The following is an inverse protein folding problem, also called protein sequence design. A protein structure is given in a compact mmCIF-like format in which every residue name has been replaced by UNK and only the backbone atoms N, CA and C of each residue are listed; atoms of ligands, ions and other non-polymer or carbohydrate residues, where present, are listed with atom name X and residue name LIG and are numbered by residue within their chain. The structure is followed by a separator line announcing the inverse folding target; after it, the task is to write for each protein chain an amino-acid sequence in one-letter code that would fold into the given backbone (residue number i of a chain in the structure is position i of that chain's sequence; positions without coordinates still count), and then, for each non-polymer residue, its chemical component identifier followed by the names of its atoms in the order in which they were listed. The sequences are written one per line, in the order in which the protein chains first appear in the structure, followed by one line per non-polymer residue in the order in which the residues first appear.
data_IF_059016983756
#
_entry.id   IF_059016983756
#
_cell.length_a   1.000
_cell.length_b   1.000
_cell.length_c   1.000
_cell.angle_alpha   90.00
_cell.angle_beta   90.00
_cell.angle_gamma   90.00
#
_symmetry.space_group_name_H-M   'P 1'
#
loop_
_entity.id
_entity.type
_entity.pdbx_description
1 polymer ?
#
# COMPACT_ATOMS: atom_id res chain seq x y z
N UNK A 1 -16.12 19.54 9.04
CA UNK A 1 -16.25 19.30 10.29
C UNK A 1 -15.20 20.34 10.69
N UNK A 2 -15.62 20.84 12.10
CA UNK A 2 -14.51 21.61 12.37
C UNK A 2 -13.46 20.67 13.30
N UNK A 3 -12.09 21.11 12.66
CA UNK A 3 -10.83 20.21 13.26
C UNK A 3 -10.21 20.91 14.23
N UNK A 4 -11.16 21.60 15.40
CA UNK A 4 -10.47 21.96 16.55
C UNK A 4 -9.32 21.34 17.28
N UNK A 5 -8.40 21.64 17.50
CA UNK A 5 -7.58 20.96 18.77
C UNK A 5 -8.09 20.26 19.46
N UNK A 6 -7.75 18.95 19.64
CA UNK A 6 -8.46 18.11 20.75
C UNK A 6 -7.51 18.24 21.84
N UNK A 7 -6.40 19.29 21.70
CA UNK A 7 -5.44 18.83 23.23
C UNK A 7 -5.15 20.69 23.07
N UNK A 8 -5.48 21.53 23.75
CA UNK A 8 -4.70 22.50 23.86
C UNK A 8 -3.90 22.67 25.27
N UNK A 9 -2.68 22.21 25.08
CA UNK A 9 -1.54 22.36 26.59
C UNK A 9 -0.37 22.89 25.94
N UNK A 10 0.74 23.82 26.60
CA UNK A 10 1.81 23.71 26.33
C UNK A 10 2.71 22.64 26.48
N UNK A 11 2.30 21.72 26.96
CA UNK A 11 3.25 20.10 27.05
C UNK A 11 1.90 18.86 27.30
N UNK A 12 2.14 18.12 26.84
CA UNK A 12 1.39 16.81 26.50
C UNK A 12 2.25 15.90 27.16
N UNK A 13 2.34 15.26 28.02
CA UNK A 13 2.88 14.29 28.79
C UNK A 13 2.52 12.94 29.23
N UNK A 14 3.47 11.86 28.30
CA UNK A 14 2.69 10.34 28.70
C UNK A 14 3.28 10.01 30.22
N UNK A 15 3.19 10.10 30.62
CA UNK A 15 3.99 9.45 32.00
C UNK A 15 3.96 7.63 32.57
N UNK A 16 5.08 7.24 33.08
CA UNK A 16 5.27 6.13 33.01
C UNK A 16 4.10 5.03 32.62
N UNK A 17 2.82 5.39 33.64
CA UNK A 17 1.63 4.51 33.64
C UNK A 17 0.73 4.55 32.55
N UNK A 18 1.77 5.22 31.04
CA UNK A 18 0.73 4.91 30.10
C UNK A 18 -0.14 6.11 29.72
N UNK A 19 -0.41 6.24 29.17
CA UNK A 19 -2.26 6.96 28.50
C UNK A 19 -3.45 5.86 27.36
N UNK A 20 -3.99 6.04 27.31
CA UNK A 20 -5.59 5.60 26.75
C UNK A 20 -6.19 6.43 26.07
N UNK A 21 -6.28 6.79 24.41
CA UNK A 21 -6.99 7.46 24.06
C UNK A 21 -8.28 6.53 23.17
N UNK A 22 -9.51 6.32 24.13
CA UNK A 22 -10.73 6.46 23.28
C UNK A 22 -11.11 7.06 22.68
N UNK A 23 -11.17 6.75 21.30
CA UNK A 23 -11.80 7.73 20.07
C UNK A 23 -13.53 7.35 20.14
N UNK A 24 -13.97 6.24 20.85
CA UNK A 24 -15.17 5.93 20.54
C UNK A 24 -15.31 5.72 19.02
N UNK A 25 -16.30 6.33 18.38
CA UNK A 25 -16.55 6.28 16.88
C UNK A 25 -16.23 7.86 16.24
N UNK A 26 -15.54 8.46 17.08
CA UNK A 26 -15.39 9.94 16.58
C UNK A 26 -13.62 10.26 16.06
N UNK A 27 -13.70 11.13 15.36
CA UNK A 27 -11.96 11.17 14.78
C UNK A 27 -11.51 12.56 15.34
N UNK A 28 -10.40 12.22 16.58
CA UNK A 28 -9.27 13.33 16.99
C UNK A 28 -7.93 13.33 16.79
N UNK A 29 -8.30 14.62 16.62
CA UNK A 29 -6.68 15.37 16.31
C UNK A 29 -5.82 15.98 16.99
N UNK A 30 -4.70 15.10 17.55
CA UNK A 30 -3.53 15.70 18.29
C UNK A 30 -2.42 16.08 17.41
N UNK A 31 -2.30 17.66 17.13
CA UNK A 31 -1.31 18.32 16.19
C UNK A 31 0.02 18.94 16.86
N UNK A 32 -0.19 18.75 18.37
CA UNK A 32 0.90 18.96 19.46
C UNK A 32 1.35 17.81 19.68
N UNK A 33 2.59 17.41 19.51
CA UNK A 33 3.97 16.22 20.04
C UNK A 33 3.72 16.19 21.52
N UNK A 34 3.60 14.77 21.69
CA UNK A 34 3.48 14.10 22.76
C UNK A 34 5.14 13.73 23.45
N UNK A 35 5.22 14.12 24.67
CA UNK A 35 6.40 13.63 25.01
C UNK A 35 6.62 13.04 26.57
N UNK A 36 7.22 11.87 27.20
CA UNK A 36 7.36 12.02 28.34
C UNK A 36 8.02 10.24 28.16
N UNK A 37 7.60 9.08 29.20
CA UNK A 37 8.57 7.83 29.26
C UNK A 37 7.61 6.94 28.93
N UNK A 38 6.22 6.99 28.83
CA UNK A 38 4.88 5.95 28.88
C UNK A 38 4.52 5.74 27.49
N UNK A 39 3.61 4.27 27.85
CA UNK A 39 3.24 4.05 25.93
C UNK A 39 1.66 4.55 25.85
N UNK A 40 1.68 4.94 24.84
CA UNK A 40 0.20 5.30 24.52
C UNK A 40 -0.76 4.14 24.14
N UNK A 41 -1.96 3.63 24.10
CA UNK A 41 -3.19 3.02 23.78
C UNK A 41 -4.13 3.70 22.75
N UNK A 42 -4.60 3.50 21.89
CA UNK A 42 -5.23 4.17 20.85
C UNK A 42 -6.37 2.46 21.00
N UNK A 43 -7.59 2.80 21.40
CA UNK A 43 -9.18 2.49 21.23
C UNK A 43 -10.17 3.05 20.53
N UNK A 44 -11.32 2.05 20.85
CA UNK A 44 -12.25 2.84 19.78
C UNK A 44 -12.40 2.58 18.39
N UNK A 45 -13.54 2.55 17.96
CA UNK A 45 -13.56 1.95 16.52
C UNK A 45 -13.15 3.65 15.57
N UNK A 46 -12.99 4.41 16.09
CA UNK A 46 -12.56 6.01 15.31
C UNK A 46 -11.13 6.49 14.87
N UNK A 47 -10.75 6.85 14.78
CA UNK A 47 -9.81 7.88 14.51
C UNK A 47 -8.84 9.02 14.91
N UNK A 48 -7.35 8.38 15.52
CA UNK A 48 -6.46 9.07 16.52
C UNK A 48 -5.96 9.46 15.14
N UNK A 49 -5.62 10.80 15.01
CA UNK A 49 -4.88 11.51 13.91
C UNK A 49 -3.67 12.21 14.77
N UNK A 50 -1.98 11.69 14.57
CA UNK A 50 -1.54 12.39 15.29
C UNK A 50 -0.18 13.11 14.06
N UNK A 51 -0.57 14.96 13.87
CA UNK A 51 0.07 15.42 13.23
C UNK A 51 1.53 15.86 14.03
N UNK A 52 1.51 15.83 15.03
CA UNK A 52 2.89 16.48 15.77
C UNK A 52 4.02 15.15 15.92
N UNK A 53 5.23 16.16 16.44
CA UNK A 53 6.42 15.05 17.04
C UNK A 53 6.37 14.39 17.88
N UNK A 54 5.62 13.24 17.97
CA UNK A 54 5.31 12.69 19.37
C UNK A 54 7.15 11.69 19.54
N UNK A 55 7.23 12.10 20.97
CA UNK A 55 8.84 12.25 20.98
C UNK A 55 8.69 10.92 22.93
N UNK A 56 7.65 10.35 23.42
CA UNK A 56 7.40 9.57 24.33
C UNK A 56 8.03 8.47 23.96
N UNK A 57 8.94 7.66 25.12
CA UNK A 57 9.82 6.90 24.25
C UNK A 57 9.02 5.17 24.58
N UNK A 58 7.81 5.11 25.24
CA UNK A 58 7.29 3.84 24.97
C UNK A 58 6.42 3.54 23.85
N UNK A 59 5.87 2.34 23.47
CA UNK A 59 5.57 1.80 22.09
C UNK A 59 4.04 2.87 22.22
N UNK A 60 3.70 2.37 20.86
CA UNK A 60 2.20 2.52 20.88
C UNK A 60 1.03 1.66 20.35
N UNK A 61 0.17 0.97 21.01
CA UNK A 61 -0.74 0.29 20.82
C UNK A 61 -1.83 0.50 19.88
N UNK A 62 -2.36 0.37 19.06
CA UNK A 62 -3.85 0.26 18.23
C UNK A 62 -4.72 -0.91 18.39
N UNK A 63 -5.60 -0.77 19.50
CA UNK A 63 -6.26 -1.98 20.00
C UNK A 63 -7.48 -2.02 18.59
N UNK A 64 -8.03 -0.83 18.77
CA UNK A 64 -9.45 -0.62 17.69
C UNK A 64 -8.82 0.49 17.00
N UNK A 65 -9.79 0.51 15.82
CA UNK A 65 -9.60 1.96 14.65
C UNK A 65 -8.48 2.04 13.66
N UNK A 66 -8.60 3.48 14.11
CA UNK A 66 -7.73 3.90 13.01
C UNK A 66 -6.68 4.72 13.41
N UNK A 67 -5.26 4.65 13.44
CA UNK A 67 -4.69 5.75 13.52
C UNK A 67 -3.42 5.85 12.62
N UNK A 68 -3.73 7.02 12.53
CA UNK A 68 -3.10 8.42 11.90
C UNK A 68 -2.25 8.54 12.12
N UNK A 69 -0.54 8.35 11.41
CA UNK A 69 0.38 9.33 11.68
C UNK A 69 0.94 9.71 10.51
N UNK A 70 0.60 11.31 10.69
CA UNK A 70 2.01 12.07 9.59
C UNK A 70 2.68 12.84 10.29
N UNK A 71 3.04 13.29 11.51
CA UNK A 71 4.17 13.34 12.07
C UNK A 71 5.15 12.40 12.79
N UNK A 72 5.46 12.29 13.74
CA UNK A 72 6.50 11.00 13.85
C UNK A 72 6.25 10.61 15.29
N UNK A 73 6.20 9.12 15.67
CA UNK A 73 6.69 8.01 16.95
C UNK A 73 8.18 7.83 17.35
N UNK A 74 8.51 8.43 18.47
CA UNK A 74 9.52 7.51 18.37
C UNK A 74 9.88 6.31 18.82
N UNK A 75 8.90 5.71 19.49
CA UNK A 75 8.76 4.19 19.52
C UNK A 75 8.27 3.52 18.32
N UNK A 76 7.93 2.43 18.55
CA UNK A 76 7.39 1.10 17.99
C UNK A 76 5.91 1.38 17.51
N UNK A 77 5.00 0.94 16.81
CA UNK A 77 3.72 0.74 16.81
C UNK A 77 3.20 -0.88 16.88
N UNK A 78 2.58 -1.44 17.61
CA UNK A 78 1.87 -3.03 17.62
C UNK A 78 0.19 -2.62 16.99
N UNK A 79 -0.43 -3.01 15.31
CA UNK A 79 -1.01 -2.53 15.61
C UNK A 79 -2.43 -4.35 15.83
N UNK A 80 -3.13 -4.44 16.38
CA UNK A 80 -3.80 -5.39 16.21
C UNK A 80 -4.76 -5.63 14.96
N UNK A 81 -5.18 -7.02 15.19
CA UNK A 81 -6.42 -7.10 13.64
C UNK A 81 -7.28 -6.45 13.62
N UNK A 82 -7.85 -6.37 12.38
CA UNK A 82 -9.20 -5.57 12.63
C UNK A 82 -8.91 -4.18 12.55
N UNK A 83 -7.41 -3.88 13.26
CA UNK A 83 -6.69 -2.07 13.15
C UNK A 83 -5.81 -1.64 12.22
N UNK A 84 -6.39 -0.13 11.91
CA UNK A 84 -5.63 0.54 10.46
C UNK A 84 -4.61 1.72 11.63
N UNK A 85 -3.10 1.10 10.71
CA UNK A 85 -2.18 1.93 11.06
C UNK A 85 -2.30 2.93 9.49
N UNK A 86 -2.50 4.33 9.27
CA UNK A 86 -2.35 4.66 7.90
C UNK A 86 -1.22 6.50 8.09
N UNK A 87 -0.73 6.91 7.49
CA UNK A 87 -0.02 8.95 7.32
C UNK A 87 1.18 8.14 6.32
N UNK A 88 1.70 9.58 6.60
CA UNK A 88 3.00 9.57 5.72
C UNK A 88 3.77 10.06 6.82
N UNK A 89 3.82 9.38 7.95
CA UNK A 89 4.74 9.73 9.10
C UNK A 89 5.94 8.97 8.81
N UNK A 90 6.37 9.29 10.04
CA UNK A 90 8.11 8.16 10.84
C UNK A 90 7.66 7.25 12.54
N UNK A 91 8.09 6.58 12.34
CA UNK A 91 7.89 5.37 13.39
C UNK A 91 9.33 4.89 13.68
N UNK A 92 9.50 5.43 14.60
CA UNK A 92 11.29 5.31 14.97
C UNK A 92 11.46 3.97 15.85
N UNK A 93 10.47 2.96 16.14
CA UNK A 93 10.75 1.93 16.95
C UNK A 93 10.24 0.58 15.49
N UNK A 94 10.44 -0.67 16.62
CA UNK A 94 10.42 -2.07 15.70
C UNK A 94 9.14 -1.74 16.20
N UNK A 95 8.52 -2.32 14.47
CA UNK A 95 6.85 -2.27 14.96
C UNK A 95 6.33 -3.79 14.14
N UNK A 96 5.00 -3.79 14.67
CA UNK A 96 4.35 -5.53 14.06
C UNK A 96 2.73 -4.98 14.14
N UNK A 97 2.12 -5.04 12.57
CA UNK A 97 1.37 -4.57 12.05
C UNK A 97 0.42 -6.67 11.74
N UNK A 98 -0.31 -6.79 12.88
CA UNK A 98 -1.58 -7.48 12.34
C UNK A 98 -2.74 -7.25 11.83
N UNK A 99 -3.06 -6.46 11.89
CA UNK A 99 -4.24 -5.32 10.98
C UNK A 99 -3.57 -4.84 9.62
N UNK A 100 -4.59 -3.76 9.48
CA UNK A 100 -4.21 -2.79 7.97
C UNK A 100 -3.16 -1.62 7.68
N UNK A 101 -2.18 -2.09 6.98
CA UNK A 101 -1.03 -0.83 6.81
C UNK A 101 -1.40 -0.13 5.08
N UNK A 102 -1.45 1.11 5.60
CA UNK A 102 -2.19 2.12 4.49
C UNK A 102 -0.84 3.07 4.41
N UNK A 103 0.32 3.45 3.37
CA UNK A 103 0.70 4.39 3.36
C UNK A 103 0.20 5.52 2.90
N UNK A 104 0.53 7.22 3.35
CA UNK A 104 0.22 8.43 2.84
C UNK A 104 -1.08 8.80 3.84
N UNK A 105 -1.65 9.66 2.71
CA UNK A 105 -3.15 10.52 2.82
C UNK A 105 -3.54 9.95 1.30
N UNK A 106 -2.76 8.73 0.84
CA UNK A 106 -3.16 8.93 -0.47
C UNK A 106 -2.99 9.37 -1.45
N UNK A 107 -1.60 9.27 -2.18
CA UNK A 107 -0.51 8.16 -2.28
C UNK A 107 0.06 9.13 -1.04
N UNK A 108 1.18 7.92 -0.84
CA UNK A 108 1.81 8.62 -0.37
C UNK A 108 3.59 7.59 0.19
N UNK A 109 4.73 8.20 1.67
CA UNK A 109 5.10 7.30 1.77
C UNK A 109 4.91 7.24 3.42
N UNK A 110 4.99 6.36 4.10
CA UNK A 110 5.42 5.68 5.68
C UNK A 110 6.79 5.23 5.50
N UNK A 111 7.55 5.98 6.81
CA UNK A 111 8.72 5.28 7.61
C UNK A 111 8.75 4.72 8.44
N UNK A 112 9.19 3.43 8.53
CA UNK A 112 9.62 2.63 9.70
C UNK A 112 11.39 2.95 9.69
N UNK A 113 11.77 3.59 10.95
CA UNK A 113 12.91 3.73 10.79
C UNK A 113 13.65 2.28 11.33
N UNK A 114 13.08 1.43 12.11
CA UNK A 114 13.73 -0.03 12.88
C UNK A 114 12.86 -0.93 11.67
N UNK A 115 12.71 -2.18 12.57
CA UNK A 115 12.25 -3.73 11.72
C UNK A 115 10.87 -3.07 12.01
N UNK A 116 10.00 -4.12 10.57
CA UNK A 116 8.53 -4.30 10.23
C UNK A 116 8.28 -5.49 10.29
N UNK A 117 7.61 -6.14 11.32
CA UNK A 117 6.68 -7.41 11.07
C UNK A 117 5.62 -7.57 10.88
N UNK A 118 5.11 -8.07 9.79
CA UNK A 118 3.98 -8.34 8.91
C UNK A 118 3.44 -9.76 9.61
N UNK A 119 2.17 -9.80 10.51
CA UNK A 119 1.70 -11.06 11.41
C UNK A 119 1.19 -11.35 10.34
N UNK A 120 0.45 -12.26 10.70
CA UNK A 120 -0.83 -13.89 9.78
C UNK A 120 -1.90 -12.72 9.96
N UNK A 121 -2.48 -12.42 8.29
CA UNK A 121 -3.63 -11.97 8.34
C UNK A 121 -3.68 -10.43 8.24
N UNK A 122 -2.41 -9.82 8.47
CA UNK A 122 -2.09 -8.46 8.00
C UNK A 122 -2.25 -8.38 6.72
N UNK A 123 -2.64 -7.39 6.00
CA UNK A 123 -2.95 -6.45 4.72
C UNK A 123 -2.25 -5.04 4.48
N UNK A 124 -1.06 -5.08 3.57
CA UNK A 124 -0.78 -4.01 3.24
C UNK A 124 -1.78 -3.50 2.28
N UNK A 125 -2.37 -2.14 2.07
CA UNK A 125 -3.23 -1.66 0.57
C UNK A 125 -2.38 -0.40 0.23
N UNK A 126 -1.68 -1.15 -0.49
CA UNK A 126 -0.65 -0.28 -1.66
C UNK A 126 -1.70 0.37 -2.89
N UNK A 127 -1.61 1.99 -2.97
CA UNK A 127 -2.35 2.37 -3.95
C UNK A 127 -1.37 3.01 -4.99
N UNK A 128 -1.81 2.99 -6.32
CA UNK A 128 -1.38 3.45 -7.62
C UNK A 128 -2.59 4.73 -8.16
N UNK A 129 -2.14 6.16 -8.00
CA UNK A 129 -2.87 6.90 -8.61
C UNK A 129 -2.92 7.20 -10.12
N UNK A 130 -1.96 6.80 -10.53
CA UNK A 130 -1.86 7.31 -11.90
C UNK A 130 -1.25 6.17 -12.97
N UNK A 131 -1.21 6.30 -13.69
CA UNK A 131 -0.54 5.17 -15.12
C UNK A 131 0.85 5.49 -15.02
N UNK A 132 1.94 5.51 -13.83
CA UNK A 132 3.27 5.76 -13.91
C UNK A 132 4.06 4.97 -12.67
N UNK A 133 5.25 4.50 -13.31
CA UNK A 133 5.97 3.71 -12.62
C UNK A 133 7.47 4.28 -12.05
N UNK A 134 7.43 5.71 -12.56
CA UNK A 134 8.75 6.76 -12.06
C UNK A 134 8.63 7.71 -10.69
N UNK A 135 7.04 8.07 -11.16
CA UNK A 135 6.78 8.86 -10.28
C UNK A 135 6.11 8.93 -8.70
N UNK A 136 7.22 8.98 -8.11
CA UNK A 136 6.76 7.87 -6.89
C UNK A 136 6.10 8.91 -5.72
N UNK A 137 5.68 9.46 -5.85
CA UNK A 137 4.20 10.65 -5.48
C UNK A 137 3.04 9.72 -5.89
N UNK A 138 3.12 9.17 -6.84
CA UNK A 138 1.67 8.63 -7.22
C UNK A 138 1.60 7.42 -7.18
N UNK A 139 2.39 6.63 -5.89
CA UNK A 139 1.90 5.44 -5.70
C UNK A 139 2.56 5.29 -4.06
N UNK A 140 1.86 4.05 -3.13
CA UNK A 140 2.02 3.93 -2.04
C UNK A 140 3.54 3.21 -2.17
N UNK A 141 4.26 3.81 -0.91
CA UNK A 141 5.76 3.42 -0.39
C UNK A 141 5.85 3.33 0.90
N UNK A 142 6.32 2.51 1.33
CA UNK A 142 6.74 1.66 2.72
C UNK A 142 7.87 1.61 3.01
N UNK A 143 9.03 2.67 3.92
CA UNK A 143 10.62 2.64 3.63
C UNK A 143 10.63 1.57 5.02
N UNK A 144 11.63 0.92 5.12
CA UNK A 144 12.38 -0.08 6.27
C UNK A 144 13.16 0.28 6.77
N UNK A 145 13.79 1.33 7.42
CA UNK A 145 14.93 1.06 8.03
C UNK A 145 15.92 -0.29 8.25
N UNK A 146 14.64 -1.19 9.12
CA UNK A 146 15.62 -2.30 9.93
C UNK A 146 15.29 -3.62 9.00
N UNK A 147 15.19 -4.64 9.36
CA UNK A 147 14.46 -5.80 8.50
C UNK A 147 13.39 -5.90 8.58
N UNK A 148 12.75 -6.69 7.30
CA UNK A 148 11.46 -7.20 7.39
C UNK A 148 10.91 -8.40 7.10
N UNK A 149 9.78 -9.05 7.89
CA UNK A 149 9.18 -9.81 8.47
C UNK A 149 8.15 -10.12 7.86
N UNK A 150 7.80 -11.20 6.98
CA UNK A 150 6.74 -11.50 6.26
C UNK A 150 6.11 -12.72 7.03
N UNK A 151 5.52 -12.87 8.23
CA UNK A 151 5.07 -14.26 8.59
C UNK A 151 4.17 -15.01 7.69
N UNK A 152 3.32 -15.99 7.78
CA UNK A 152 2.43 -16.72 6.85
C UNK A 152 1.17 -16.24 6.87
N UNK A 153 0.71 -15.77 5.46
CA UNK A 153 -0.93 -15.05 5.63
C UNK A 153 -0.89 -13.88 5.58
N UNK A 154 0.28 -13.13 5.60
CA UNK A 154 0.36 -11.58 5.39
C UNK A 154 0.27 -11.29 3.68
N UNK A 155 -0.93 -10.30 3.84
CA UNK A 155 -1.39 -9.62 2.12
C UNK A 155 -0.95 -8.54 2.05
N UNK A 156 -1.16 -8.50 0.70
CA UNK A 156 -1.14 -7.25 -0.34
C UNK A 156 -2.69 -7.04 -0.85
N UNK A 157 -2.89 -6.04 -0.49
CA UNK A 157 -4.27 -5.52 -1.40
C UNK A 157 -3.80 -4.31 -2.24
N UNK A 158 -3.97 -4.67 -4.06
CA UNK A 158 -3.88 -3.58 -4.54
C UNK A 158 -4.95 -2.61 -4.97
N UNK A 159 -4.84 -1.18 -5.16
CA UNK A 159 -5.80 -0.34 -5.25
C UNK A 159 -5.78 0.60 -6.36
N UNK A 160 -6.24 0.65 -7.30
CA UNK A 160 -6.15 1.63 -8.29
C UNK A 160 -6.97 2.64 -8.40
N UNK A 161 -8.24 2.51 -8.27
CA UNK A 161 -9.67 3.04 -8.32
C UNK A 161 -10.29 3.43 -7.18
N UNK A 162 -10.33 3.17 -6.32
CA UNK A 162 -11.13 3.13 -5.34
C UNK A 162 -10.61 4.62 -4.38
N UNK A 163 -9.98 4.88 -4.60
CA UNK A 163 -8.52 5.73 -3.68
C UNK A 163 -9.55 7.08 -3.33
N UNK A 164 -9.67 7.26 -1.85
CA UNK A 164 -10.16 8.53 -1.52
C UNK A 164 -9.13 9.86 -2.08
N UNK A 165 -9.57 10.22 -3.32
CA UNK A 165 -8.65 11.81 -3.72
C UNK A 165 -8.98 11.39 -5.38
N UNK A 166 -9.64 10.45 -5.93
CA UNK A 166 -9.65 10.25 -7.52
C UNK A 166 -8.37 9.83 -8.55
N UNK A 167 -8.39 8.24 -8.49
CA UNK A 167 -7.28 7.85 -9.62
C UNK A 167 -7.22 8.19 -10.43
N UNK A 168 -6.16 8.10 -11.42
CA UNK A 168 -6.68 8.37 -12.71
C UNK A 168 -5.66 7.62 -13.59
N UNK A 169 -5.67 6.49 -12.92
CA UNK A 169 -5.69 4.62 -13.67
C UNK A 169 -6.38 4.47 -14.70
N UNK A 170 -5.98 4.11 -15.61
CA UNK A 170 -6.73 3.98 -16.82
C UNK A 170 -6.47 2.65 -18.01
N UNK A 171 -6.98 1.37 -17.54
CA UNK A 171 -6.33 0.34 -18.11
C UNK A 171 -6.21 0.75 -19.65
N UNK A 172 -7.27 1.22 -20.18
CA UNK A 172 -6.77 1.93 -21.93
C UNK A 172 -5.77 2.24 -22.53
N UNK A 173 -5.04 2.56 -21.31
CA UNK A 173 -4.24 3.73 -21.62
C UNK A 173 -2.63 2.49 -22.16
N UNK A 174 -2.12 3.66 -23.13
CA UNK A 174 -0.56 2.28 -23.78
C UNK A 174 0.37 2.49 -22.50
N UNK A 175 0.35 3.23 -21.49
CA UNK A 175 1.12 2.69 -20.42
C UNK A 175 1.07 1.20 -20.04
N UNK A 176 -0.04 0.63 -19.70
CA UNK A 176 -0.11 -0.87 -19.95
C UNK A 176 -0.24 -1.98 -20.64
N UNK A 177 0.77 -1.48 -21.85
CA UNK A 177 1.03 -2.07 -23.16
C UNK A 177 2.40 -2.73 -23.31
N UNK A 178 3.36 -2.28 -21.76
CA UNK A 178 4.61 -3.00 -21.45
C UNK A 178 4.43 -3.17 -19.76
N UNK A 179 5.45 -3.95 -19.77
CA UNK A 179 5.77 -4.82 -18.15
C UNK A 179 6.01 -3.24 -17.12
N UNK A 180 5.70 -2.87 -15.88
CA UNK A 180 5.83 -2.04 -15.26
C UNK A 180 6.38 -3.27 -13.93
N UNK A 181 6.63 -2.02 -13.20
CA UNK A 181 6.66 -2.53 -11.70
C UNK A 181 7.30 -1.41 -11.03
N UNK A 182 6.63 -1.05 -9.60
CA UNK A 182 7.11 -0.44 -8.65
C UNK A 182 8.04 -1.02 -7.19
N UNK A 183 8.89 -0.42 -6.97
CA UNK A 183 9.69 -0.42 -5.46
C UNK A 183 8.81 0.18 -4.33
N UNK A 184 7.74 -1.15 -3.77
CA UNK A 184 6.78 -0.27 -2.42
C UNK A 184 7.26 -0.27 -1.39
N UNK A 185 7.46 -1.63 -0.91
CA UNK A 185 8.22 -1.79 0.09
C UNK A 185 9.95 -2.36 -0.38
N UNK A 186 10.30 -0.70 -0.06
CA UNK A 186 11.85 -0.23 0.24
C UNK A 186 12.95 -1.10 1.61
N UNK A 187 13.21 -2.16 1.37
CA UNK A 187 13.90 -2.58 2.82
C UNK A 187 15.47 -2.44 3.01
N UNK A 188 15.81 -2.00 4.01
CA UNK A 188 17.30 -1.25 4.38
C UNK A 188 18.30 -2.77 4.95
N UNK A 189 17.67 -3.38 5.80
CA UNK A 189 17.84 -4.57 6.63
C UNK A 189 18.23 -5.68 5.72
N UNK A 190 17.27 -7.05 6.10
CA UNK A 190 16.69 -8.32 5.44
C UNK A 190 15.40 -8.73 5.12
N UNK A 191 15.13 -8.97 4.23
CA UNK A 191 13.79 -9.71 4.21
C UNK A 191 13.65 -11.10 4.55
N UNK A 192 12.53 -11.22 5.37
CA UNK A 192 12.28 -12.78 5.99
C UNK A 192 10.96 -12.95 5.47
N UNK A 193 10.57 -14.73 4.54
CA UNK A 193 9.48 -14.74 4.70
C UNK A 193 8.70 -14.35 3.33
N UNK A 194 9.41 -13.57 2.46
CA UNK A 194 8.59 -13.01 1.09
C UNK A 194 7.64 -14.14 0.30
N UNK A 195 8.00 -15.32 0.45
CA UNK A 195 7.15 -16.75 0.23
C UNK A 195 5.82 -16.73 0.68
N UNK A 196 5.89 -16.16 2.12
CA UNK A 196 4.45 -15.63 3.01
C UNK A 196 3.70 -14.75 2.57
N UNK A 197 3.95 -13.76 1.33
CA UNK A 197 3.45 -12.73 0.78
C UNK A 197 2.54 -13.22 -0.49
N UNK A 198 1.25 -12.65 -0.23
CA UNK A 198 0.19 -13.16 -1.54
C UNK A 198 -0.53 -11.62 -1.47
N UNK A 199 -0.98 -11.80 -2.86
CA UNK A 199 -1.69 -10.36 -3.27
C UNK A 199 -3.40 -11.40 -2.73
N UNK A 200 -3.90 -10.39 -2.08
CA UNK A 200 -5.44 -10.67 -1.49
C UNK A 200 -6.52 -10.71 -2.58
N UNK A 201 -5.89 -9.71 -3.38
CA UNK A 201 -7.42 -9.46 -4.25
C UNK A 201 -6.83 -9.92 -5.83
N UNK A 202 -7.82 -10.20 -6.68
CA UNK A 202 -7.87 -10.95 -8.40
C UNK A 202 -8.42 -9.95 -8.91
N UNK A 203 -9.43 -8.49 -8.86
CA UNK A 203 -10.15 -8.31 -9.43
C UNK A 203 -9.74 -6.70 -9.32
N UNK A 204 -8.82 -6.00 -10.18
CA UNK A 204 -8.14 -5.00 -10.05
C UNK A 204 -9.16 -3.87 -11.42
N UNK A 205 -10.05 -3.07 -10.65
CA UNK A 205 -10.64 -1.36 -11.36
C UNK A 205 -9.77 -0.45 -11.19
N UNK A 206 -10.25 -0.15 -12.45
CA UNK A 206 -9.17 1.05 -12.60
C UNK A 206 -10.10 2.34 -12.28
N UNK A 207 -9.86 3.83 -12.61
CA UNK A 207 -10.97 4.64 -11.79
C UNK A 207 -12.29 5.19 -12.36
N UNK A 208 -12.20 4.26 -13.78
CA UNK A 208 -13.81 4.34 -14.47
C UNK A 208 -14.60 3.10 -13.69
N UNK A 209 -13.97 2.21 -13.07
CA UNK A 209 -14.39 0.85 -12.74
C UNK A 209 -14.75 -0.45 -13.21
N UNK A 210 -14.05 -0.24 -14.85
CA UNK A 210 -13.04 -1.00 -15.56
C UNK A 210 -12.51 -2.08 -15.16
N UNK A 211 -12.78 -3.57 -15.42
CA UNK A 211 -11.93 -4.67 -15.01
C UNK A 211 -10.72 -4.87 -15.78
N UNK A 212 -9.04 -5.33 -15.09
CA UNK A 212 -8.22 -5.09 -16.15
C UNK A 212 -8.20 -6.64 -16.90
N UNK A 213 -9.23 -7.00 -16.28
CA UNK A 213 -8.97 -8.89 -17.29
C UNK A 213 -10.19 -8.71 -18.31
N UNK A 214 -10.90 -7.60 -18.43
CA UNK A 214 -11.86 -7.32 -19.49
C UNK A 214 -10.94 -6.17 -20.30
N UNK A 215 -10.27 -5.35 -19.73
CA UNK A 215 -9.43 -4.37 -20.93
C UNK A 215 -8.30 -4.54 -21.28
N UNK A 216 -7.49 -5.86 -20.49
CA UNK A 216 -6.09 -6.47 -21.06
C UNK A 216 -6.03 -7.84 -20.51
N UNK A 217 -7.08 -8.30 -21.64
CA UNK A 217 -6.88 -9.93 -21.15
C UNK A 217 -5.41 -10.34 -20.83
N UNK A 218 -5.38 -11.58 -20.24
CA UNK A 218 -4.27 -12.12 -19.93
C UNK A 218 -3.29 -11.39 -19.11
N UNK A 219 -3.00 -9.78 -19.17
CA UNK A 219 -2.04 -9.10 -18.15
C UNK A 219 -2.36 -9.64 -16.57
N UNK A 220 -1.63 -9.66 -16.12
CA UNK A 220 -1.31 -9.64 -14.64
C UNK A 220 -0.57 -8.51 -13.43
N UNK A 221 -0.80 -8.94 -12.49
CA UNK A 221 -0.50 -8.19 -11.12
C UNK A 221 0.35 -9.18 -10.41
N UNK A 222 2.08 -9.18 -9.96
CA UNK A 222 2.03 -10.22 -8.91
C UNK A 222 3.24 -9.69 -7.89
N UNK A 223 3.74 -10.28 -6.99
CA UNK A 223 4.55 -9.76 -6.53
C UNK A 223 6.15 -10.18 -6.54
N UNK A 224 6.98 -9.50 -6.87
CA UNK A 224 8.47 -10.24 -7.02
C UNK A 224 9.27 -9.58 -6.03
N UNK A 225 10.53 -9.77 -5.40
CA UNK A 225 11.36 -9.41 -4.64
C UNK A 225 12.58 -8.80 -5.89
N UNK A 226 13.16 -7.58 -5.20
CA UNK A 226 14.66 -7.34 -5.79
C UNK A 226 15.38 -6.34 -4.69
N UNK A 227 16.46 -7.55 -4.68
CA UNK A 227 17.50 -7.48 -3.27
C UNK A 227 16.20 -7.88 -2.03
N UNK A 228 16.51 -6.76 -1.24
CA UNK A 228 15.95 -7.01 -0.10
C UNK A 228 14.17 -6.34 0.04
N UNK A 229 13.93 -5.76 -1.37
CA UNK A 229 12.74 -4.77 -1.66
C UNK A 229 11.79 -5.52 -2.29
N UNK A 230 10.81 -5.27 -1.64
CA UNK A 230 9.43 -5.91 -2.80
C UNK A 230 8.81 -4.97 -3.56
N UNK A 231 8.16 -5.47 -4.56
CA UNK A 231 7.85 -5.04 -5.74
C UNK A 231 6.61 -5.35 -5.90
N UNK A 232 5.55 -4.45 -6.72
CA UNK A 232 4.26 -4.39 -7.77
C UNK A 232 4.96 -5.43 -8.87
N UNK A 233 4.81 -5.75 -9.67
CA UNK A 233 4.78 -6.23 -10.82
C UNK A 233 3.84 -6.51 -11.31
N UNK A 234 4.03 -5.77 -13.08
CA UNK A 234 2.49 -6.23 -13.75
C UNK A 234 3.38 -6.61 -15.05
N UNK A 235 2.56 -7.78 -15.32
CA UNK A 235 2.88 -8.36 -16.85
C UNK A 235 2.33 -8.07 -17.72
N UNK A 236 2.26 -7.35 -18.75
CA UNK A 236 1.60 -7.15 -20.05
C UNK A 236 1.69 -8.26 -21.14
N UNK A 237 0.20 -8.29 -21.69
CA UNK A 237 0.48 -9.43 -22.47
C UNK A 237 1.31 -8.99 -23.91
N UNK A 238 2.02 -10.00 -24.60
CA UNK A 238 2.54 -8.99 -25.64
C UNK A 238 1.71 -9.07 -26.95
N UNK A 239 1.65 -7.89 -27.68
CA UNK A 239 0.99 -7.77 -28.53
C UNK A 239 1.69 -8.52 -29.41
N UNK A 240 0.71 -9.74 -30.56
CA UNK A 240 1.34 -10.04 -31.52
C UNK A 240 1.84 -8.84 -32.71
N UNK A 241 3.67 -9.30 -32.37
CA UNK A 241 4.06 -8.17 -33.27
C UNK A 241 3.44 -8.15 -34.43
N UNK A 242 3.44 -7.24 -35.21
CA UNK A 242 2.93 -6.87 -36.69
C UNK A 242 3.29 -8.06 -37.52
N UNK A 243 4.22 -8.47 -37.62
CA UNK A 243 5.19 -9.82 -38.19
C UNK A 243 3.81 -11.06 -38.31
N UNK A 244 3.78 -11.20 -36.91
CA UNK A 244 2.70 -12.22 -36.79
C UNK A 244 1.33 -12.41 -38.00
N UNK A 245 0.59 -11.49 -37.53
CA UNK A 245 -0.44 -10.47 -38.09
C UNK A 245 -0.57 -10.53 -39.61
N UNK A 246 0.64 -10.06 -39.72
CA UNK A 246 0.97 -10.37 -41.25
C UNK A 246 1.23 -11.51 -42.05
N UNK A 247 2.09 -12.66 -41.40
CA UNK A 247 1.81 -14.20 -41.80
C UNK A 247 0.04 -14.61 -41.80
N UNK A 248 0.02 -14.23 -40.60
CA UNK A 248 -1.40 -15.00 -40.31
C UNK A 248 -2.38 -13.73 -41.67
N UNK A 249 -2.29 -12.97 -41.98
CA UNK A 249 -2.73 -12.61 -43.15
C UNK A 249 -2.44 -12.95 -44.62
N UNK A 250 -1.51 -13.05 -45.10
CA UNK A 250 -0.92 -13.73 -45.98
C UNK A 250 -0.95 -15.32 -46.32
N UNK A 251 -1.09 -16.25 -44.90
CA UNK A 251 -1.80 -17.72 -45.24
C UNK A 251 -3.07 -17.20 -45.44
N UNK A 252 -3.94 -16.88 -44.80
CA UNK A 252 -5.71 -16.44 -45.10
C UNK A 252 -5.77 -16.15 -46.47
N UNK A 253 -4.69 -15.48 -47.05
CA UNK A 253 -4.81 -14.67 -48.40
C UNK A 253 -4.23 -15.55 -49.38
N UNK A 254 -3.80 -16.56 -49.14
CA UNK A 254 -3.23 -17.80 -49.72
C UNK A 254 -3.72 -19.09 -49.92
N UNK A 255 -4.64 -19.34 -48.64
CA UNK A 255 -6.03 -20.27 -48.66
C UNK A 255 -7.22 -19.87 -49.58
N UNK A 256 -7.16 -18.69 -49.66
CA UNK A 256 -8.53 -18.11 -50.05
C UNK A 256 -8.33 -17.79 -51.67
N UNK A 257 -6.82 -17.88 -52.60
CA UNK A 257 -6.33 -17.94 -53.88
C UNK A 257 -6.60 -19.38 -54.10
N UNK A 258 -5.84 -20.28 -53.49
CA UNK A 258 -5.62 -21.64 -53.97
C UNK A 258 -7.29 -22.28 -53.79
N UNK A 259 -8.23 -21.77 -53.04
CA UNK A 259 -10.33 -22.25 -53.10
C UNK A 259 -10.89 -21.84 -54.37
N UNK A 260 -10.21 -20.57 -54.80
CA UNK A 260 -10.77 -19.61 -56.50
C UNK A 260 -10.60 -20.60 -57.55
N UNK A 261 -8.94 -21.08 -57.33
CA UNK A 261 -8.35 -21.38 -58.37
C UNK A 261 -8.98 -23.26 -58.60
N UNK A 262 -9.34 -23.78 -57.60
CA UNK A 262 -10.17 -25.51 -57.62
C UNK A 262 -11.43 -25.10 -58.20
N UNK A 263 -12.02 -24.11 -58.62
CA UNK A 263 -13.44 -23.92 -59.16
C UNK A 263 -13.11 -23.53 -60.60
N UNK A 264 -12.53 -23.83 -61.53
CA UNK A 264 -12.67 -23.81 -63.03
C UNK A 264 -12.02 -24.91 -63.20
#
# INVERSE_FOLDING_TARGET
MNHADFITADTVEIKSGGATIDTTDKEVWVTKGMVGAGSLTKTGSGILKLDGANTFAGNTAVNQGTLTVNGSLAGGVSVASGSLLKGSGTIGGASTVNGTLAAGNSPGQMTFSSDLSLGSGSNIVWELFGNTSSDATQFDRISVGGNLLATSGAGITLDFGNLAGGSTVDWSDSFWSSAQSWTFLMVAGSTTGFDNLSLLNSTFLDAAGNSLATARSGSSFSLSQSGNSIMVSYAAVPEPGTGSLLLMGLASLTLLRMRRSARI
#
